data_IF_644454501389
#
_entry.id   IF_644454501389
#
_cell.length_a   1.000
_cell.length_b   1.000
_cell.length_c   1.000
_cell.angle_alpha   90.00
_cell.angle_beta   90.00
_cell.angle_gamma   90.00
#
_symmetry.space_group_name_H-M   'P 1'
#
loop_
_entity.id
_entity.type
_entity.pdbx_description
1 polymer ?
#
# COMPACT_ATOMS: atom_id res chain seq x y z
N UNK A 1 0.42 -2.39 15.35
CA UNK A 1 -1.28 -1.74 15.59
C UNK A 1 -1.17 -0.10 14.50
N UNK A 2 -1.68 0.56 14.00
CA UNK A 2 -1.80 1.71 13.79
C UNK A 2 -2.80 2.21 14.06
N UNK A 3 -2.85 3.70 14.85
CA UNK A 3 -4.10 4.33 15.14
C UNK A 3 -4.32 5.42 14.57
N UNK A 4 -5.71 5.85 14.08
CA UNK A 4 -5.80 6.87 13.69
C UNK A 4 -7.17 7.47 14.28
N UNK A 5 -6.63 8.99 14.51
CA UNK A 5 -7.93 9.21 15.69
C UNK A 5 -8.17 10.64 15.41
N UNK A 6 -9.18 10.77 14.60
CA UNK A 6 -10.07 11.91 14.52
C UNK A 6 -9.09 12.71 13.03
N UNK A 7 -8.66 11.96 12.26
CA UNK A 7 -7.95 12.62 11.16
C UNK A 7 -8.32 13.44 10.43
N UNK A 8 -7.53 14.73 10.20
CA UNK A 8 -8.49 16.02 9.42
C UNK A 8 -7.30 16.65 8.86
N UNK A 9 -7.31 16.61 7.17
CA UNK A 9 -6.10 17.14 6.19
C UNK A 9 -7.08 18.35 5.62
N UNK A 10 -6.73 19.56 5.96
CA UNK A 10 -7.75 20.30 4.96
C UNK A 10 -6.60 21.03 3.88
N UNK A 11 -7.17 20.93 2.26
CA UNK A 11 -6.24 21.50 1.44
C UNK A 11 -7.23 22.34 0.54
N UNK A 12 -6.79 23.39 0.02
CA UNK A 12 -7.91 24.45 -0.80
C UNK A 12 -9.07 24.02 -1.27
N UNK A 13 -8.95 22.45 -2.11
CA UNK A 13 -9.74 22.16 -2.89
C UNK A 13 -10.65 20.91 -2.28
N UNK A 14 -10.09 20.00 -1.03
CA UNK A 14 -10.18 18.88 -0.68
C UNK A 14 -10.21 18.64 0.61
N UNK A 15 -10.86 18.07 1.47
CA UNK A 15 -11.07 17.52 2.65
C UNK A 15 -10.87 16.19 2.93
N UNK A 16 -9.82 15.79 4.04
CA UNK A 16 -9.67 14.51 3.89
C UNK A 16 -9.89 14.51 5.76
N UNK A 17 -10.97 13.86 6.33
CA UNK A 17 -11.74 13.64 7.28
C UNK A 17 -12.95 14.21 7.68
N UNK A 18 -13.04 13.75 9.03
CA UNK A 18 -12.32 13.38 9.94
C UNK A 18 -12.91 11.54 10.13
N UNK A 19 -10.97 11.26 10.14
CA UNK A 19 -11.01 9.65 10.16
C UNK A 19 -10.56 9.06 11.27
N UNK A 20 -11.60 8.31 11.59
CA UNK A 20 -11.06 7.36 13.05
C UNK A 20 -10.58 5.43 12.53
N UNK A 21 -9.73 5.05 12.80
CA UNK A 21 -9.69 4.18 11.88
C UNK A 21 -8.11 2.97 12.74
N UNK A 22 -8.47 1.79 13.30
CA UNK A 22 -7.57 1.28 13.92
C UNK A 22 -7.17 -0.39 12.58
N UNK A 23 -5.67 -0.35 12.86
CA UNK A 23 -5.17 -1.20 11.98
C UNK A 23 -4.32 -2.09 13.21
N UNK A 24 -4.85 -3.51 13.23
CA UNK A 24 -3.58 -4.45 13.86
C UNK A 24 -2.87 -5.24 12.67
N UNK A 25 -2.06 -5.78 13.67
CA UNK A 25 -0.76 -6.70 13.02
C UNK A 25 -1.78 -8.55 12.53
N UNK A 26 -0.92 -8.65 11.30
CA UNK A 26 -1.56 -10.27 11.25
C UNK A 26 -2.72 -10.11 9.68
N UNK A 27 -3.18 -8.56 9.52
CA UNK A 27 -4.19 -8.68 8.26
C UNK A 27 -3.67 -7.48 7.23
N UNK A 28 -3.78 -8.27 6.01
CA UNK A 28 -4.13 -7.43 4.95
C UNK A 28 -5.40 -6.37 4.48
N UNK A 29 -5.02 -4.98 4.73
CA UNK A 29 -5.48 -3.92 4.25
C UNK A 29 -5.63 -3.36 2.90
N UNK A 30 -6.89 -3.77 2.38
CA UNK A 30 -7.18 -3.14 0.96
C UNK A 30 -7.89 -1.56 1.53
N UNK A 31 -7.05 -0.79 0.62
CA UNK A 31 -7.84 0.47 0.60
C UNK A 31 -8.23 0.87 -0.79
N UNK A 32 -9.26 1.12 -0.96
CA UNK A 32 -10.15 1.27 -2.18
C UNK A 32 -10.87 2.74 -2.13
N UNK A 33 -11.88 2.86 -3.48
CA UNK A 33 -12.37 4.28 -3.62
C UNK A 33 -12.57 5.14 -5.21
N UNK A 34 -13.11 5.62 -5.37
CA UNK A 34 -12.88 6.56 -6.81
C UNK A 34 -11.30 7.20 -6.86
N UNK A 35 -10.99 7.62 -8.10
CA UNK A 35 -10.31 8.40 -8.47
C UNK A 35 -10.89 9.82 -7.84
N UNK A 36 -9.29 10.55 -6.90
CA UNK A 36 -9.70 11.83 -6.19
C UNK A 36 -10.33 11.46 -5.39
N UNK A 37 -10.39 10.17 -4.35
CA UNK A 37 -11.21 10.01 -3.25
C UNK A 37 -10.27 10.54 -1.48
N UNK A 38 -9.27 10.84 -1.96
CA UNK A 38 -7.94 10.83 -1.05
C UNK A 38 -6.93 9.96 -0.71
N UNK A 39 -6.80 8.71 -0.99
CA UNK A 39 -6.19 7.54 -0.89
C UNK A 39 -4.75 7.98 -1.00
N UNK A 40 -4.35 8.52 -2.03
CA UNK A 40 -2.73 8.71 -1.43
C UNK A 40 -2.84 10.09 -0.82
N UNK A 41 -3.38 10.90 -0.37
CA UNK A 41 -3.44 11.72 0.64
C UNK A 41 -3.58 11.02 2.12
N UNK A 42 -4.22 10.37 2.04
CA UNK A 42 -4.10 9.43 3.66
C UNK A 42 -3.35 8.87 3.39
N UNK A 43 -2.71 7.79 2.62
CA UNK A 43 -1.13 7.18 3.02
C UNK A 43 0.22 8.00 3.16
N UNK A 44 0.17 9.00 2.83
CA UNK A 44 1.14 10.26 2.90
C UNK A 44 1.05 10.94 3.90
N UNK A 45 -0.50 10.89 4.50
CA UNK A 45 -0.48 10.98 6.07
C UNK A 45 0.19 10.35 6.87
N UNK A 46 -0.09 8.56 6.71
CA UNK A 46 -0.08 7.81 7.51
C UNK A 46 0.68 7.80 7.29
N UNK A 47 1.99 7.82 6.29
CA UNK A 47 3.51 7.81 6.55
C UNK A 47 4.69 8.76 6.72
N UNK A 48 3.18 9.53 7.11
CA UNK A 48 4.41 11.31 7.84
C UNK A 48 4.68 11.56 6.54
N UNK A 49 4.72 11.60 5.62
CA UNK A 49 4.72 12.83 4.63
C UNK A 49 3.89 13.65 4.90
N UNK A 50 3.00 13.83 5.05
CA UNK A 50 2.20 14.70 4.87
C UNK A 50 1.76 15.33 6.63
N UNK A 51 2.03 16.37 7.35
CA UNK A 51 1.76 16.95 8.66
C UNK A 51 0.54 16.54 8.96
N UNK A 52 0.11 15.62 9.94
CA UNK A 52 -1.28 16.12 10.77
C UNK A 52 -0.97 16.37 12.67
N UNK A 53 -1.97 16.39 13.04
CA UNK A 53 -2.05 16.57 14.18
C UNK A 53 -1.42 15.87 15.47
N UNK A 54 -0.61 15.77 16.77
CA UNK A 54 0.41 15.21 16.80
C UNK A 54 -0.14 13.93 17.30
N UNK A 55 -1.06 13.72 17.47
CA UNK A 55 -1.88 12.62 18.27
C UNK A 55 -2.94 11.81 17.06
N UNK A 56 -2.88 12.45 15.87
CA UNK A 56 -3.78 11.96 14.93
C UNK A 56 -3.52 10.64 14.60
N UNK A 57 -2.43 10.28 14.61
CA UNK A 57 -1.82 8.95 13.80
C UNK A 57 -0.55 8.60 15.17
N UNK A 58 -0.90 6.76 15.36
CA UNK A 58 -0.25 6.74 16.38
C UNK A 58 0.35 5.24 15.71
N UNK A 59 1.71 4.78 16.35
CA UNK A 59 2.31 3.64 15.56
C UNK A 59 2.90 2.94 17.17
N UNK A 60 2.17 1.79 16.98
CA UNK A 60 2.59 1.00 18.66
C UNK A 60 2.81 1.92 19.71
N UNK A 61 1.94 2.82 20.21
CA UNK A 61 1.86 4.00 21.28
C UNK A 61 3.03 5.24 20.57
N UNK A 62 3.45 5.03 19.71
CA UNK A 62 4.75 6.38 19.05
C UNK A 62 3.89 6.95 17.98
N UNK A 63 3.98 8.46 18.22
CA UNK A 63 3.99 9.59 17.18
C UNK A 63 5.00 9.87 16.23
N UNK A 64 4.82 10.16 15.16
CA UNK A 64 5.55 11.34 14.75
C UNK A 64 6.45 12.32 14.61
N UNK A 65 5.78 12.88 15.88
CA UNK A 65 6.60 14.35 16.37
C UNK A 65 7.90 14.19 16.88
N UNK A 66 7.47 12.63 17.90
CA UNK A 66 8.60 12.26 18.70
C UNK A 66 9.75 11.48 18.09
N UNK A 67 8.98 10.36 17.69
CA UNK A 67 9.63 8.93 17.17
C UNK A 67 9.60 8.77 15.80
N UNK A 68 9.90 9.71 15.01
CA UNK A 68 9.60 9.72 13.78
C UNK A 68 11.01 8.42 12.92
N UNK A 69 11.87 8.62 13.40
CA UNK A 69 12.82 7.38 13.39
C UNK A 69 12.68 6.20 13.48
N UNK A 70 11.98 5.68 14.53
CA UNK A 70 11.82 4.70 14.79
C UNK A 70 10.41 4.03 14.05
N UNK A 71 9.56 4.63 14.01
CA UNK A 71 8.09 4.80 12.92
C UNK A 71 8.43 4.46 11.72
N UNK A 72 9.37 5.05 11.20
CA UNK A 72 9.57 4.80 9.67
C UNK A 72 10.89 3.48 9.56
N UNK A 73 11.16 3.13 10.96
CA UNK A 73 11.85 1.70 10.85
C UNK A 73 10.94 0.64 10.59
N UNK A 74 9.52 0.95 10.93
CA UNK A 74 8.27 -0.64 11.00
C UNK A 74 7.88 -0.41 10.01
N UNK A 75 8.23 0.56 8.73
CA UNK A 75 7.58 0.45 7.52
C UNK A 75 8.16 0.43 6.42
N UNK A 76 7.98 -0.25 5.20
CA UNK A 76 8.25 0.21 3.71
C UNK A 76 7.35 0.57 2.74
N UNK A 77 7.51 1.79 1.94
CA UNK A 77 6.68 2.20 1.22
C UNK A 77 6.89 1.82 -0.40
N UNK A 78 6.48 1.35 -1.34
CA UNK A 78 6.15 0.68 -2.50
C UNK A 78 5.22 2.01 -2.97
N UNK A 79 5.68 3.08 -4.03
CA UNK A 79 5.27 3.98 -4.15
C UNK A 79 4.44 3.73 -5.56
N UNK A 80 3.56 4.84 -6.54
CA UNK A 80 3.22 4.40 -7.27
C UNK A 80 3.97 4.65 -8.32
N UNK A 81 5.05 5.83 -8.31
CA UNK A 81 6.07 6.08 -9.03
C UNK A 81 7.33 6.24 -8.83
N UNK A 82 8.29 5.75 -9.12
CA UNK A 82 9.99 5.75 -8.97
C UNK A 82 9.64 7.34 -8.17
N UNK A 83 10.47 7.65 -7.07
CA UNK A 83 10.87 8.75 -6.34
C UNK A 83 12.75 8.97 -6.46
N UNK A 84 12.85 8.71 -7.92
CA UNK A 84 14.65 8.91 -7.94
C UNK A 84 14.61 8.96 -8.97
N UNK A 85 15.69 9.65 -9.65
CA UNK A 85 16.30 9.69 -11.22
C UNK A 85 16.03 8.85 -11.74
N UNK A 86 15.45 8.90 -12.88
CA UNK A 86 15.41 8.24 -14.38
C UNK A 86 16.38 7.99 -14.71
N UNK A 87 17.62 8.91 -14.94
CA UNK A 87 18.76 8.71 -15.53
C UNK A 87 19.71 7.57 -15.14
N UNK A 88 19.47 7.44 -13.90
CA UNK A 88 20.37 5.83 -12.87
C UNK A 88 19.78 4.93 -13.36
N UNK A 89 20.86 3.68 -13.45
CA UNK A 89 20.78 2.74 -13.52
C UNK A 89 19.74 2.00 -12.55
N UNK A 90 19.19 0.24 -12.92
CA UNK A 90 18.62 -0.26 -11.86
C UNK A 90 19.67 -0.51 -11.02
N UNK A 91 20.88 -1.50 -11.13
CA UNK A 91 21.56 -1.44 -9.96
C UNK A 91 22.17 -0.49 -9.49
N UNK A 92 22.63 0.76 -10.01
CA UNK A 92 23.06 2.17 -9.07
C UNK A 92 21.95 2.24 -7.83
N UNK A 93 20.75 1.94 -8.08
CA UNK A 93 19.92 2.95 -7.57
C UNK A 93 19.38 1.87 -6.35
N UNK A 94 19.66 0.20 -6.23
CA UNK A 94 19.52 -0.63 -5.54
C UNK A 94 20.94 -0.52 -4.69
N UNK A 95 22.20 -0.37 -5.44
CA UNK A 95 23.51 -0.48 -4.38
C UNK A 95 23.41 1.17 -3.41
N UNK A 96 22.86 2.31 -3.92
CA UNK A 96 22.27 3.23 -2.72
C UNK A 96 21.60 3.11 -1.86
N UNK A 97 20.35 2.06 -2.29
CA UNK A 97 19.18 2.05 -1.07
C UNK A 97 19.88 1.30 0.17
N UNK A 98 20.89 -0.02 -0.40
CA UNK A 98 21.59 -1.28 0.45
C UNK A 98 22.89 0.21 1.42
N UNK A 99 23.20 1.19 0.86
CA UNK A 99 23.80 1.78 1.71
C UNK A 99 23.40 2.72 2.93
N UNK A 100 22.23 2.92 2.82
CA UNK A 100 21.47 4.38 3.34
C UNK A 100 20.23 3.20 4.15
N UNK A 101 19.83 2.03 4.07
CA UNK A 101 18.77 1.26 4.65
C UNK A 101 19.06 -0.63 4.81
N UNK A 102 20.07 -0.70 6.08
CA UNK A 102 20.25 -1.82 6.36
C UNK A 102 19.57 -3.30 6.16
N UNK A 103 18.25 -2.94 6.17
CA UNK A 103 17.19 -3.69 6.11
C UNK A 103 17.07 -4.36 4.80
N UNK A 104 17.80 -3.31 3.56
CA UNK A 104 17.36 -3.99 2.39
C UNK A 104 18.08 -4.83 1.83
N UNK A 105 17.81 -6.44 2.22
CA UNK A 105 18.09 -7.24 0.98
C UNK A 105 18.47 -7.14 -0.57
N UNK A 106 20.02 -6.79 -0.68
CA UNK A 106 20.30 -6.56 -2.08
C UNK A 106 20.02 -7.62 -2.65
N UNK A 107 21.06 -8.59 -2.57
CA UNK A 107 21.24 -9.69 -2.78
C UNK A 107 20.01 -10.74 -3.61
N UNK A 108 18.82 -10.92 -2.28
CA UNK A 108 17.82 -11.50 -2.71
C UNK A 108 16.57 -10.25 -3.89
N UNK A 109 17.06 -9.03 -3.77
CA UNK A 109 16.40 -8.39 -4.88
C UNK A 109 17.13 -8.35 -5.95
N UNK A 110 18.21 -8.49 -6.26
CA UNK A 110 19.38 -8.64 -7.67
C UNK A 110 18.67 -10.14 -8.38
N UNK A 111 18.67 -11.23 -7.54
CA UNK A 111 18.05 -12.35 -7.80
C UNK A 111 16.27 -12.50 -7.89
N UNK A 112 16.05 -11.63 -7.41
CA UNK A 112 14.16 -11.35 -8.00
C UNK A 112 14.17 -10.75 -9.63
N UNK A 113 14.63 -9.47 -9.06
CA UNK A 113 14.67 -9.03 -10.78
C UNK A 113 15.24 -9.45 -12.30
N UNK A 114 16.45 -10.27 -11.44
CA UNK A 114 16.72 -11.39 -13.00
C UNK A 114 15.81 -11.94 -13.11
N UNK A 115 14.43 -12.94 -12.17
CA UNK A 115 13.80 -13.92 -12.70
C UNK A 115 12.95 -13.27 -13.47
N UNK A 116 12.64 -11.56 -13.07
CA UNK A 116 11.97 -10.95 -14.12
C UNK A 116 12.24 -10.60 -15.29
N UNK A 117 13.80 -10.64 -15.33
CA UNK A 117 13.80 -10.21 -16.32
C UNK A 117 14.35 -9.04 -16.66
N UNK A 118 14.76 -8.45 -15.77
CA UNK A 118 15.22 -7.12 -15.73
C UNK A 118 16.32 -6.87 -15.84
N UNK A 119 16.82 -5.86 -16.22
CA UNK A 119 18.11 -6.08 -17.25
C UNK A 119 18.75 -4.64 -16.53
N UNK A 120 19.34 -5.18 -15.41
CA UNK A 120 20.42 -4.51 -14.04
C UNK A 120 20.88 -2.98 -14.85
N UNK A 121 21.45 -3.12 -15.46
CA UNK A 121 22.23 -2.05 -15.87
C UNK A 121 21.59 -1.14 -17.25
N UNK A 122 20.24 -1.30 -17.47
CA UNK A 122 19.47 -0.38 -17.76
C UNK A 122 18.90 0.61 -17.21
N UNK A 123 18.85 2.13 -17.75
CA UNK A 123 18.27 2.96 -17.09
C UNK A 123 17.22 3.18 -16.81
N UNK A 124 16.46 3.75 -15.49
CA UNK A 124 15.14 3.78 -15.13
C UNK A 124 13.92 4.42 -16.30
N UNK A 125 14.49 5.07 -16.68
CA UNK A 125 13.36 6.06 -17.94
C UNK A 125 13.55 4.64 -19.57
N UNK A 126 14.28 3.73 -19.81
CA UNK A 126 14.72 2.97 -20.72
C UNK A 126 13.68 1.69 -20.14
N UNK A 127 13.02 1.47 -18.65
CA UNK A 127 12.10 0.09 -18.55
C UNK A 127 10.28 0.71 -18.75
N UNK A 128 9.88 -0.58 -18.73
CA UNK A 128 8.49 -0.12 -19.19
C UNK A 128 7.64 0.14 -18.07
N UNK A 129 6.21 0.87 -17.63
CA UNK A 129 5.71 0.88 -16.85
C UNK A 129 5.47 -0.48 -16.08
N UNK A 130 5.39 -1.54 -16.20
CA UNK A 130 5.25 -2.96 -15.42
C UNK A 130 6.20 -3.49 -15.15
N UNK A 131 7.85 -2.77 -15.91
CA UNK A 131 8.69 -3.09 -14.85
C UNK A 131 9.57 -2.31 -14.33
N UNK A 132 8.99 -0.73 -13.88
CA UNK A 132 9.20 -0.11 -12.99
C UNK A 132 8.23 -0.24 -11.79
N UNK A 133 6.88 -0.65 -12.18
CA UNK A 133 6.63 -1.09 -10.81
C UNK A 133 7.09 -2.42 -10.13
N UNK A 134 7.38 -3.13 -11.16
CA UNK A 134 8.49 -4.67 -10.42
C UNK A 134 9.19 -4.40 -9.78
N UNK A 135 9.87 -3.37 -10.05
CA UNK A 135 11.14 -2.48 -9.10
C UNK A 135 11.18 -1.83 -8.27
N UNK A 136 10.22 -0.92 -8.36
CA UNK A 136 9.61 -0.24 -6.80
C UNK A 136 9.05 -1.46 -5.94
N UNK A 137 8.10 -2.71 -6.58
CA UNK A 137 7.56 -3.44 -5.29
C UNK A 137 9.10 -4.36 -4.68
N UNK A 138 9.89 -4.71 -5.68
CA UNK A 138 10.99 -5.52 -5.43
C UNK A 138 12.12 -4.62 -4.23
N UNK A 139 12.20 -3.70 -4.25
CA UNK A 139 12.84 -2.25 -3.16
C UNK A 139 11.95 -2.74 -1.35
N UNK A 140 10.75 -2.61 -2.42
CA UNK A 140 10.08 -2.23 -1.03
C UNK A 140 9.67 -3.88 -0.13
N UNK A 141 9.88 -5.00 -1.14
CA UNK A 141 9.61 -5.85 0.04
C UNK A 141 10.63 -6.68 0.01
N UNK A 142 11.80 -6.27 -0.11
CA UNK A 142 12.96 -6.99 0.55
C UNK A 142 13.83 -5.93 1.35
N UNK A 143 13.09 -4.84 1.36
CA UNK A 143 13.35 -3.71 2.62
C UNK A 143 12.51 -4.62 3.84
N UNK A 144 13.25 -5.59 4.60
CA UNK A 144 12.39 -5.95 5.73
C UNK A 144 12.04 -4.90 7.11
N UNK A 145 10.93 -5.16 7.00
CA UNK A 145 9.96 -4.03 8.03
C UNK A 145 8.33 -5.42 8.25
N UNK A 146 8.06 -4.70 9.63
CA UNK A 146 6.62 -5.21 9.95
C UNK A 146 5.30 -4.89 8.87
N UNK A 147 5.41 -3.43 8.07
CA UNK A 147 4.36 -3.30 7.49
C UNK A 147 4.93 -2.56 6.09
N UNK A 148 4.04 -3.23 5.25
CA UNK A 148 4.35 -3.56 3.60
C UNK A 148 3.37 -2.25 3.07
N UNK A 149 3.60 -1.21 2.99
CA UNK A 149 2.67 0.12 2.18
C UNK A 149 2.79 -0.10 0.98
N UNK A 150 1.46 -0.27 0.33
CA UNK A 150 1.89 -0.33 -1.41
C UNK A 150 0.69 0.07 -2.12
N UNK A 151 1.28 1.50 -2.91
CA UNK A 151 0.37 2.38 -3.54
C UNK A 151 0.15 2.20 -4.83
N UNK A 152 -0.97 1.59 -5.44
CA UNK A 152 -0.94 0.70 -6.98
C UNK A 152 0.14 -0.34 -7.44
N UNK A 153 0.18 -1.15 -6.38
CA UNK A 153 1.54 -1.92 -7.22
C UNK A 153 1.27 -2.82 -8.43
N UNK A 154 0.08 -2.88 -8.71
CA UNK A 154 0.35 -3.74 -9.97
C UNK A 154 -0.72 -2.94 -11.28
N UNK A 155 -0.31 -1.79 -11.24
CA UNK A 155 -1.09 -1.35 -12.47
C UNK A 155 0.22 -1.28 -13.81
N UNK A 156 -0.50 -1.86 -14.68
CA UNK A 156 0.74 -1.98 -15.66
C UNK A 156 1.66 -3.40 -15.55
N UNK A 157 1.23 -4.19 -14.41
CA UNK A 157 2.29 -5.50 -14.61
C UNK A 157 1.74 -6.59 -15.79
N UNK A 158 2.20 -7.44 -16.09
CA UNK A 158 2.07 -8.86 -16.61
C UNK A 158 1.20 -9.51 -15.79
N UNK A 159 0.64 -10.44 -16.26
CA UNK A 159 -0.24 -11.65 -15.67
C UNK A 159 0.83 -12.58 -14.68
N UNK A 160 1.67 -12.76 -15.13
CA UNK A 160 2.86 -13.65 -14.75
C UNK A 160 3.51 -13.07 -13.45
N UNK A 161 3.86 -12.07 -13.72
CA UNK A 161 4.73 -10.66 -12.71
C UNK A 161 3.30 -10.85 -11.88
N UNK A 162 2.62 -10.69 -11.85
CA UNK A 162 1.09 -9.91 -10.82
C UNK A 162 0.67 -11.25 -10.23
N UNK A 163 0.52 -12.59 -10.24
CA UNK A 163 0.77 -14.06 -9.77
C UNK A 163 1.93 -13.92 -8.85
N UNK A 164 3.31 -13.81 -9.23
CA UNK A 164 4.46 -14.62 -8.72
C UNK A 164 4.75 -13.37 -7.20
N UNK A 165 4.08 -11.66 -7.94
CA UNK A 165 3.61 -10.87 -6.72
C UNK A 165 2.97 -11.45 -5.75
N UNK A 166 1.83 -11.59 -6.12
CA UNK A 166 0.64 -11.83 -4.94
C UNK A 166 1.27 -13.21 -4.43
N UNK A 167 1.92 -14.04 -5.17
CA UNK A 167 2.16 -15.10 -4.00
C UNK A 167 3.47 -14.83 -2.58
N UNK A 168 3.89 -14.01 -3.41
CA UNK A 168 5.04 -13.32 -2.41
C UNK A 168 4.37 -12.29 -1.33
N UNK A 169 3.10 -11.48 -1.39
CA UNK A 169 2.76 -11.16 -0.41
C UNK A 169 2.05 -12.15 0.59
N UNK A 170 1.26 -13.15 0.14
CA UNK A 170 1.08 -14.24 0.62
C UNK A 170 1.90 -14.32 1.58
N UNK A 171 3.06 -15.22 1.40
CA UNK A 171 4.25 -15.57 2.20
C UNK A 171 4.95 -14.47 2.81
N UNK A 172 4.89 -12.98 2.57
CA UNK A 172 4.97 -12.04 3.50
C UNK A 172 4.06 -12.15 4.95
N UNK A 173 2.82 -12.52 5.01
CA UNK A 173 1.99 -12.51 5.65
C UNK A 173 2.63 -13.24 7.21
N UNK A 174 2.64 -12.54 8.09
CA UNK A 174 2.66 -13.15 9.52
C UNK A 174 1.44 -12.99 10.99
N UNK A 175 1.53 -13.22 11.70
CA UNK A 175 0.77 -12.66 12.91
C UNK A 175 1.44 -11.09 13.21
N UNK A 176 2.73 -11.15 13.09
CA UNK A 176 3.01 -9.81 13.55
C UNK A 176 3.18 -8.86 12.13
N UNK A 177 2.69 -9.29 11.34
CA UNK A 177 2.77 -8.21 9.76
C UNK A 177 1.82 -7.51 9.49
N UNK A 178 1.58 -6.46 8.46
CA UNK A 178 0.63 -6.11 8.45
C UNK A 178 1.03 -5.08 6.87
N UNK A 179 0.09 -5.33 5.96
CA UNK A 179 -0.28 -4.62 4.69
C UNK A 179 -1.37 -4.17 4.30
N UNK A 180 -0.95 -2.96 4.11
CA UNK A 180 -1.60 -1.75 3.74
C UNK A 180 -1.55 -1.54 2.36
N UNK A 181 -2.60 -1.85 1.32
CA UNK A 181 -2.88 -1.87 0.15
C UNK A 181 -3.42 -0.40 -0.63
N UNK A 182 -3.25 0.24 -1.60
CA UNK A 182 -4.18 0.54 -1.98
C UNK A 182 -4.45 0.26 -3.58
N UNK A 183 -5.45 0.36 -3.87
CA UNK A 183 -5.87 -0.76 -5.28
C UNK A 183 -7.53 -0.75 -5.43
N UNK A 184 -7.46 -0.27 -7.09
CA UNK A 184 -8.75 -0.69 -7.56
C UNK A 184 -8.95 -1.81 -8.10
N UNK A 185 -8.23 -2.56 -8.09
CA UNK A 185 -8.49 -3.81 -8.63
C UNK A 185 -8.83 -4.82 -7.58
N UNK A 186 -10.46 -5.40 -8.18
CA UNK A 186 -11.34 -6.37 -7.22
C UNK A 186 -10.93 -7.61 -7.43
N UNK A 187 -9.91 -8.42 -8.10
CA UNK A 187 -9.30 -9.40 -8.09
C UNK A 187 -8.45 -9.10 -7.18
N UNK A 188 -7.29 -8.48 -7.31
CA UNK A 188 -6.08 -8.37 -6.62
C UNK A 188 -6.98 -8.13 -4.95
N UNK A 189 -7.95 -7.45 -4.78
CA UNK A 189 -8.66 -6.89 -3.35
C UNK A 189 -9.43 -8.95 -2.97
N UNK A 190 -10.27 -9.62 -3.92
CA UNK A 190 -10.43 -10.60 -3.24
C UNK A 190 -9.39 -11.63 -3.17
N UNK A 191 -8.42 -11.85 -3.25
CA UNK A 191 -6.78 -12.73 -3.52
C UNK A 191 -6.12 -12.52 -2.27
N UNK A 192 -6.15 -11.22 -1.66
CA UNK A 192 -5.43 -10.85 -0.72
C UNK A 192 -5.86 -10.59 0.42
N UNK A 193 -7.08 -9.35 0.53
CA UNK A 193 -7.59 -8.11 1.60
C UNK A 193 -8.15 -9.34 2.05
N UNK A 194 -7.97 -9.29 3.65
CA UNK A 194 -8.77 -9.55 5.14
C UNK A 194 -10.13 -8.40 5.27
N UNK A 195 -9.74 -7.39 4.80
CA UNK A 195 -10.57 -6.27 5.22
C UNK A 195 -10.23 -5.31 4.15
N UNK A 196 -11.60 -4.52 4.07
CA UNK A 196 -11.74 -3.75 2.66
C UNK A 196 -11.95 -2.38 3.80
N UNK A 197 -11.45 -1.25 2.73
CA UNK A 197 -11.40 0.16 3.14
C UNK A 197 -11.85 0.97 2.51
N UNK A 198 -13.41 1.60 2.03
CA UNK A 198 -13.66 2.36 0.87
C UNK A 198 -13.45 3.92 1.24
N UNK A 199 -12.33 4.73 0.67
CA UNK A 199 -12.53 5.82 1.08
C UNK A 199 -13.14 6.48 -0.10
N UNK A 200 -14.08 7.20 0.40
CA UNK A 200 -14.99 8.37 -0.53
C UNK A 200 -14.85 9.82 -0.10
N UNK A 201 -15.06 11.04 -0.78
CA UNK A 201 -14.74 12.25 -0.45
C UNK A 201 -14.21 12.29 0.40
N UNK A 202 -12.98 11.85 0.83
CA UNK A 202 -12.04 12.41 1.57
C UNK A 202 -12.77 11.57 3.49
N UNK A 203 -13.59 10.64 3.18
CA UNK A 203 -14.47 9.87 4.31
C UNK A 203 -13.91 8.47 4.39
N UNK A 204 -13.56 7.63 5.66
CA UNK A 204 -13.78 6.03 5.50
C UNK A 204 -15.59 5.82 5.26
N UNK A 205 -16.05 5.42 3.71
CA UNK A 205 -17.12 4.95 3.91
C UNK A 205 -17.35 3.26 4.55
N UNK A 206 -16.81 2.61 4.48
CA UNK A 206 -16.48 1.10 5.03
C UNK A 206 -15.15 0.95 5.46
N UNK A 207 -15.14 0.22 6.62
CA UNK A 207 -14.18 -0.60 7.02
C UNK A 207 -14.58 -2.11 7.33
N UNK A 208 -14.91 -2.99 6.61
CA UNK A 208 -15.10 -4.18 6.87
C UNK A 208 -14.55 -5.92 6.83
N UNK A 209 -14.03 -6.95 6.94
CA UNK A 209 -14.09 -7.59 6.41
C UNK A 209 -14.60 -8.17 5.58
N UNK A 210 -13.87 -9.04 4.52
CA UNK A 210 -13.89 -9.46 3.19
C UNK A 210 -14.85 -10.15 3.25
N UNK A 211 -14.85 -11.21 4.34
CA UNK A 211 -16.04 -12.63 4.28
C UNK A 211 -17.92 -12.18 4.48
N UNK A 212 -17.65 -10.65 5.36
CA UNK A 212 -18.56 -10.27 6.06
C UNK A 212 -19.33 -9.44 5.19
N UNK A 213 -18.52 -8.65 4.17
CA UNK A 213 -19.01 -8.06 3.07
C UNK A 213 -19.72 -9.09 2.33
N UNK A 214 -19.56 -10.05 1.69
CA UNK A 214 -19.60 -11.46 0.87
C UNK A 214 -20.76 -11.74 1.14
N UNK A 215 -20.88 -11.80 2.78
CA UNK A 215 -22.37 -12.58 3.56
C UNK A 215 -23.43 -11.63 3.54
N UNK A 216 -22.86 -10.15 3.69
CA UNK A 216 -24.28 -8.52 3.71
C UNK A 216 -25.20 -8.89 2.40
N UNK A 217 -24.40 -9.07 1.24
CA UNK A 217 -24.28 -8.56 -0.31
C UNK A 217 -24.65 -9.82 -1.04
N UNK A 218 -24.71 -10.81 -0.13
CA UNK A 218 -25.26 -12.29 -0.46
C UNK A 218 -24.48 -12.50 -2.48
N UNK A 219 -23.10 -11.95 -2.10
CA UNK A 219 -22.49 -12.41 -3.05
C UNK A 219 -20.65 -12.76 -2.96
N UNK A 220 -20.10 -13.30 -4.14
CA UNK A 220 -18.52 -13.41 -3.76
C UNK A 220 -17.82 -12.48 -5.02
N UNK A 221 -18.56 -11.60 -5.47
CA UNK A 221 -18.36 -10.98 -6.76
C UNK A 221 -18.14 -9.19 -6.20
N UNK A 222 -16.90 -9.11 -5.77
CA UNK A 222 -16.22 -8.07 -5.37
C UNK A 222 -16.27 -6.64 -5.65
N UNK A 223 -16.27 -6.48 -7.06
CA UNK A 223 -16.48 -6.10 -7.71
C UNK A 223 -17.98 -5.15 -7.66
N UNK A 224 -18.87 -6.22 -7.74
CA UNK A 224 -20.62 -5.31 -7.44
C UNK A 224 -20.58 -5.07 -6.30
N UNK A 225 -19.91 -5.97 -5.17
CA UNK A 225 -20.08 -5.15 -3.62
C UNK A 225 -19.79 -3.72 -3.55
N UNK A 226 -18.17 -3.55 -4.25
CA UNK A 226 -17.33 -2.13 -4.61
C UNK A 226 -18.37 -1.42 -4.78
N UNK A 227 -19.07 -1.61 -5.90
CA UNK A 227 -20.38 -0.66 -6.74
C UNK A 227 -20.93 -0.43 -6.11
N UNK A 228 -21.82 -1.44 -5.24
CA UNK A 228 -22.66 -1.04 -4.27
C UNK A 228 -22.95 -0.09 -3.30
N UNK A 229 -21.73 -0.59 -2.40
CA UNK A 229 -21.05 0.27 -1.54
C UNK A 229 -21.01 1.95 -2.09
N UNK A 230 -20.26 2.40 -3.03
CA UNK A 230 -19.71 3.47 -3.71
C UNK A 230 -20.88 4.23 -4.47
N UNK A 231 -22.69 3.23 -4.41
CA UNK A 231 -23.54 4.10 -5.10
C UNK A 231 -24.41 4.16 -3.62
N UNK A 232 -23.62 3.89 -2.38
CA UNK A 232 -24.71 4.20 -1.02
C UNK A 232 -26.11 2.80 -1.10
N UNK A 233 -25.93 2.64 -2.31
CA UNK A 233 -27.01 1.03 -1.74
C UNK A 233 -26.75 0.72 -0.71
N UNK A 234 -27.90 0.17 0.65
CA UNK A 234 -27.63 -0.74 1.47
C UNK A 234 -28.09 -2.17 1.05
N UNK A 235 -27.31 -2.93 1.57
CA UNK A 235 -27.60 -4.46 1.03
C UNK A 235 -29.22 -4.77 1.59
N UNK A 236 -29.76 -5.85 -0.13
CA UNK A 236 -30.82 -6.30 -0.29
C UNK A 236 -30.72 -7.57 0.99
N UNK A 237 -31.20 -7.17 2.30
CA UNK A 237 -31.54 -8.18 3.22
C UNK A 237 -33.23 -8.57 2.89
#
# INVERSE_FOLDING_TARGET
MIKVNNLQINKKSFQLGPIDLELEGGYVYAITGNSGSGKTLFLQTLLGAMPSETNAIIYNSLNFHQNAVEIKKLYSYVADKPLFSDTLQVNEVLYKISKIDERFDVDKCFEFLNKQKIVLHSKIYELSQGEKKILLFAIGYFTKSSILVLDNPFSGIGLIAKKEILDLLRDYMDENKMIILVTEDPLVIKSLADYVIVLENGRINTKEDIVELQERFNTTDIEKILLSIMKGEKSNV
#
